data_IF_454741077767
#
_entry.id   IF_454741077767
#
_cell.length_a   1.000
_cell.length_b   1.000
_cell.length_c   1.000
_cell.angle_alpha   90.00
_cell.angle_beta   90.00
_cell.angle_gamma   90.00
#
_symmetry.space_group_name_H-M   'P 1'
#
loop_
_entity.id
_entity.type
_entity.pdbx_description
1 polymer ?
#
# COMPACT_ATOMS: atom_id res chain seq x y z
N UNK A 1 38.97 33.18 7.14
CA UNK A 1 38.54 32.05 6.05
C UNK A 1 38.09 30.89 6.67
N UNK A 2 36.96 30.82 7.73
CA UNK A 2 36.52 30.38 8.43
C UNK A 2 34.92 29.86 7.44
N UNK A 3 34.09 30.83 7.55
CA UNK A 3 32.98 31.00 6.27
C UNK A 3 32.67 29.61 5.63
N UNK A 4 33.35 29.46 4.90
CA UNK A 4 33.05 27.78 4.26
C UNK A 4 33.34 26.76 4.48
N UNK A 5 33.57 26.32 5.97
CA UNK A 5 33.70 25.53 6.91
C UNK A 5 32.36 25.09 7.68
N UNK A 6 31.67 26.69 7.93
CA UNK A 6 30.60 26.79 8.72
C UNK A 6 29.16 26.30 7.70
N UNK A 7 29.60 26.56 6.34
CA UNK A 7 28.56 26.35 6.07
C UNK A 7 28.48 24.87 5.43
N UNK A 8 28.98 24.32 5.34
CA UNK A 8 29.41 22.80 5.29
C UNK A 8 29.02 22.17 6.22
N UNK A 9 29.45 22.60 7.66
CA UNK A 9 29.29 21.93 8.63
C UNK A 9 27.10 22.54 8.93
N UNK A 10 26.96 23.58 8.37
CA UNK A 10 25.40 23.89 8.50
C UNK A 10 24.95 23.05 7.95
N UNK A 11 25.03 22.67 6.36
CA UNK A 11 24.39 21.96 5.48
C UNK A 11 24.44 20.16 6.02
N UNK A 12 25.58 19.91 6.37
CA UNK A 12 25.52 18.33 6.66
C UNK A 12 24.26 18.49 8.02
N UNK A 13 24.67 19.34 8.83
CA UNK A 13 23.48 19.19 9.83
C UNK A 13 22.24 18.92 9.66
N UNK A 14 21.78 19.78 8.58
CA UNK A 14 20.67 20.40 8.51
C UNK A 14 20.21 18.97 7.47
N UNK A 15 21.39 18.00 6.40
CA UNK A 15 20.53 16.66 5.83
C UNK A 15 20.42 16.00 6.45
N UNK A 16 21.77 15.75 7.73
CA UNK A 16 21.51 14.63 9.21
C UNK A 16 20.03 14.75 9.63
N UNK A 17 20.20 16.02 10.19
CA UNK A 17 18.18 16.75 10.76
C UNK A 17 16.53 15.68 9.52
N UNK A 18 17.12 16.08 8.18
CA UNK A 18 16.23 15.74 7.16
C UNK A 18 15.73 14.66 7.04
N UNK A 19 17.12 14.14 7.32
CA UNK A 19 17.27 12.12 6.73
C UNK A 19 17.11 11.31 7.72
N UNK A 20 16.76 12.30 9.38
CA UNK A 20 17.15 11.04 10.61
C UNK A 20 15.25 10.15 10.58
N UNK A 21 14.46 11.31 10.19
CA UNK A 21 13.16 10.80 9.59
C UNK A 21 12.89 9.28 9.04
N UNK A 22 13.28 9.23 7.57
CA UNK A 22 13.13 8.26 6.76
C UNK A 22 13.89 7.21 7.46
N UNK A 23 15.20 7.93 7.80
CA UNK A 23 15.98 6.95 8.39
C UNK A 23 15.91 5.04 9.09
N UNK A 24 15.17 6.96 10.61
CA UNK A 24 14.12 5.67 11.66
C UNK A 24 13.33 4.90 10.90
N UNK A 25 12.24 5.55 9.82
CA UNK A 25 11.03 4.13 9.43
C UNK A 25 11.79 3.55 8.88
N UNK A 26 12.98 3.29 8.09
CA UNK A 26 13.72 2.19 7.03
C UNK A 26 14.36 1.48 8.27
N UNK A 27 14.60 2.17 9.63
CA UNK A 27 15.73 0.76 10.78
C UNK A 27 14.33 0.34 11.27
N UNK A 28 13.14 0.57 11.11
CA UNK A 28 11.71 -0.11 11.92
C UNK A 28 10.93 -0.65 11.23
N UNK A 29 11.15 0.21 9.65
CA UNK A 29 9.81 -1.09 8.84
C UNK A 29 10.17 -2.70 8.17
N UNK A 30 8.68 -2.81 8.57
CA UNK A 30 8.56 -4.47 8.33
C UNK A 30 8.43 -4.48 6.53
N UNK A 31 8.13 -3.79 6.28
CA UNK A 31 7.73 -3.29 4.81
C UNK A 31 8.92 -4.06 3.83
N UNK A 32 10.10 -3.62 4.50
CA UNK A 32 11.46 -4.73 3.34
C UNK A 32 11.66 -5.97 3.03
N UNK A 33 11.54 -6.17 1.64
CA UNK A 33 11.80 -7.46 0.85
C UNK A 33 10.36 -8.16 0.39
N UNK A 34 9.28 -7.69 0.01
CA UNK A 34 8.43 -8.72 -0.55
C UNK A 34 8.18 -7.73 -2.05
N UNK A 35 8.58 -8.41 -3.22
CA UNK A 35 8.30 -8.28 -4.30
C UNK A 35 6.78 -8.25 -4.67
N UNK A 36 6.44 -7.33 -5.52
CA UNK A 36 5.18 -7.43 -5.92
C UNK A 36 4.73 -8.39 -7.39
N UNK A 37 5.64 -8.82 -7.56
CA UNK A 37 5.19 -10.23 -8.55
C UNK A 37 4.98 -11.98 -7.88
N UNK A 38 5.67 -12.02 -6.49
CA UNK A 38 5.41 -12.89 -5.98
C UNK A 38 4.76 -12.49 -4.39
N UNK A 39 3.95 -11.29 -4.83
CA UNK A 39 2.98 -11.48 -3.84
C UNK A 39 1.68 -12.32 -4.11
N UNK A 40 1.39 -12.43 -2.68
CA UNK A 40 0.05 -13.79 -2.46
C UNK A 40 -1.40 -13.15 -3.46
N UNK A 41 -2.23 -13.65 -4.01
CA UNK A 41 -3.33 -12.76 -4.39
C UNK A 41 -4.67 -13.42 -4.22
N UNK A 42 -4.34 -14.78 -3.17
CA UNK A 42 -5.40 -15.11 -2.63
C UNK A 42 -6.33 -14.67 -1.46
N UNK A 43 -8.04 -15.32 -1.64
CA UNK A 43 -8.22 -14.09 -1.06
C UNK A 43 -8.28 -13.85 0.48
N UNK A 44 -8.48 -12.87 0.89
CA UNK A 44 -7.67 -12.64 2.55
C UNK A 44 -8.84 -12.91 3.12
N UNK A 45 -10.30 -13.71 2.95
CA UNK A 45 -11.37 -13.75 4.00
C UNK A 45 -12.03 -13.42 4.36
N UNK A 46 -12.07 -12.06 4.39
CA UNK A 46 -12.66 -10.89 5.69
C UNK A 46 -14.23 -10.88 4.88
N UNK A 47 -14.00 -10.69 3.44
CA UNK A 47 -15.53 -10.48 3.19
C UNK A 47 -16.85 -11.91 3.26
N UNK A 48 -17.68 -11.78 3.61
CA UNK A 48 -18.92 -12.69 3.78
C UNK A 48 -18.64 -13.63 2.37
N UNK A 49 -18.79 -15.13 2.38
CA UNK A 49 -18.84 -16.01 1.14
C UNK A 49 -19.81 -15.48 0.13
N UNK A 50 -19.38 -15.39 -1.02
CA UNK A 50 -20.74 -14.99 -1.61
C UNK A 50 -22.06 -15.63 -2.21
N UNK A 51 -21.65 -17.03 -1.78
CA UNK A 51 -22.66 -18.03 -2.03
C UNK A 51 -23.53 -18.31 -0.38
N UNK A 52 -23.48 -17.27 0.71
CA UNK A 52 -23.89 -17.50 2.08
C UNK A 52 -24.82 -16.09 2.20
N UNK A 53 -24.59 -15.08 1.31
CA UNK A 53 -25.34 -13.85 1.56
C UNK A 53 -26.25 -13.63 0.43
N UNK A 54 -27.46 -13.48 -0.06
CA UNK A 54 -27.82 -12.90 -0.92
C UNK A 54 -27.86 -11.66 -1.44
N UNK A 55 -28.00 -10.71 -0.33
CA UNK A 55 -27.66 -9.01 -0.39
C UNK A 55 -27.02 -8.53 -1.53
N UNK A 56 -27.09 -7.59 -2.08
CA UNK A 56 -26.13 -6.84 -2.83
C UNK A 56 -25.17 -6.34 -1.32
N UNK A 57 -23.62 -6.14 -2.08
CA UNK A 57 -22.96 -5.58 -1.09
C UNK A 57 -21.57 -4.94 -1.66
N UNK A 58 -21.23 -3.65 -1.06
CA UNK A 58 -20.20 -2.83 -1.55
C UNK A 58 -19.05 -2.92 -0.06
N UNK A 59 -18.26 -3.01 -0.10
CA UNK A 59 -16.78 -2.61 0.72
C UNK A 59 -16.07 -2.45 0.25
N UNK A 60 -15.48 -1.53 0.82
CA UNK A 60 -14.26 -0.39 1.09
C UNK A 60 -13.13 -0.95 2.02
N UNK A 61 -11.95 -1.35 1.09
CA UNK A 61 -10.70 -1.72 1.83
C UNK A 61 -9.75 -0.87 1.76
N UNK A 62 -8.59 -1.44 2.29
CA UNK A 62 -7.10 -1.12 2.46
C UNK A 62 -6.19 -1.54 2.84
N UNK A 63 -5.08 -1.79 2.37
CA UNK A 63 -3.83 -2.66 2.82
C UNK A 63 -2.72 -1.26 2.68
N UNK A 64 -1.42 -1.04 3.40
CA UNK A 64 -0.07 -0.92 3.18
C UNK A 64 0.14 -1.28 1.81
N UNK A 65 0.56 -0.59 0.99
CA UNK A 65 1.31 -0.51 -0.23
C UNK A 65 2.76 -1.38 -0.21
N UNK A 66 2.85 -2.36 -1.50
CA UNK A 66 4.36 -3.16 -1.29
C UNK A 66 5.60 -2.17 -1.12
N UNK A 67 6.42 -2.99 -0.37
CA UNK A 67 7.55 -2.53 0.10
C UNK A 67 7.76 -1.71 0.84
N UNK A 68 8.47 -0.82 1.14
CA UNK A 68 9.08 0.63 1.36
C UNK A 68 8.39 1.75 0.87
N UNK A 69 7.43 1.42 0.00
CA UNK A 69 6.19 2.35 -0.13
C UNK A 69 4.83 2.16 0.84
N UNK A 70 4.80 0.99 1.60
CA UNK A 70 3.72 0.36 2.53
C UNK A 70 3.98 1.50 3.81
N UNK A 71 5.09 2.25 3.92
CA UNK A 71 5.80 2.86 5.22
C UNK A 71 4.88 4.26 5.00
N UNK A 72 4.84 4.96 3.71
CA UNK A 72 4.30 5.77 3.01
C UNK A 72 2.29 6.14 2.67
N UNK A 73 2.01 4.51 2.15
CA UNK A 73 0.59 5.02 1.32
C UNK A 73 0.54 3.69 1.92
N UNK A 74 -0.61 3.58 1.50
CA UNK A 74 -2.12 2.39 1.68
C UNK A 74 -2.69 2.82 0.03
N UNK A 75 -2.77 1.00 -0.54
CA UNK A 75 -3.61 0.88 -1.74
C UNK A 75 -4.71 0.77 -1.17
N UNK A 76 -5.93 1.06 -1.85
CA UNK A 76 -7.54 0.76 -1.26
C UNK A 76 -8.09 0.35 -2.52
N UNK A 77 -9.03 -0.31 -2.60
CA UNK A 77 -9.99 -1.38 -3.82
C UNK A 77 -11.38 -1.30 -3.11
N UNK A 78 -12.38 -1.54 -3.92
CA UNK A 78 -13.95 -1.53 -3.42
C UNK A 78 -14.22 -2.66 -4.27
N UNK A 79 -14.67 -3.83 -3.73
CA UNK A 79 -15.72 -5.28 -3.96
C UNK A 79 -16.89 -4.58 -4.03
N UNK A 80 -17.42 -5.25 -5.02
CA UNK A 80 -18.88 -5.14 -4.74
C UNK A 80 -19.48 -5.90 -6.07
N UNK A 81 -20.47 -6.66 -5.05
CA UNK A 81 -21.72 -8.03 -5.63
C UNK A 81 -22.60 -7.21 -5.56
N UNK A 82 -23.71 -7.68 -7.03
CA UNK A 82 -24.62 -7.63 -7.09
C UNK A 82 -25.90 -8.67 -6.49
N UNK A 83 -26.74 -8.32 -5.51
CA UNK A 83 -27.90 -9.83 -5.40
C UNK A 83 -27.59 -10.65 -6.21
N UNK A 84 -27.54 -11.80 -5.24
CA UNK A 84 -27.65 -13.13 -5.55
C UNK A 84 -26.31 -13.78 -6.44
N UNK A 85 -25.51 -12.67 -6.94
CA UNK A 85 -24.05 -13.22 -7.78
C UNK A 85 -23.35 -14.03 -6.53
N UNK A 86 -22.25 -15.19 -7.25
CA UNK A 86 -21.69 -16.06 -6.65
C UNK A 86 -20.15 -15.41 -6.49
N UNK A 87 -20.24 -14.31 -7.57
CA UNK A 87 -19.03 -13.78 -7.20
C UNK A 87 -18.64 -12.42 -6.78
N UNK A 88 -17.47 -11.78 -6.44
CA UNK A 88 -17.35 -10.45 -5.99
C UNK A 88 -16.47 -10.11 -7.21
N UNK A 89 -16.97 -8.89 -7.68
CA UNK A 89 -15.75 -7.86 -8.65
C UNK A 89 -15.25 -6.56 -7.95
N UNK A 90 -14.08 -6.42 -7.78
CA UNK A 90 -13.12 -5.48 -7.52
C UNK A 90 -12.60 -4.71 -8.34
N UNK A 91 -12.49 -3.38 -8.16
CA UNK A 91 -12.77 -2.12 -8.61
C UNK A 91 -10.90 -1.48 -7.71
N UNK A 92 -9.49 -1.73 -8.64
CA UNK A 92 -8.34 -1.56 -7.64
C UNK A 92 -7.59 -1.11 -9.09
N UNK A 93 -7.13 -0.07 -8.43
CA UNK A 93 -5.94 0.33 -9.41
C UNK A 93 -4.62 0.23 -9.45
N UNK A 94 -3.96 -1.41 -9.96
CA UNK A 94 -3.19 -1.62 -9.81
C UNK A 94 -1.94 -1.23 -11.42
N UNK A 95 -2.36 -0.63 -12.66
CA UNK A 95 -1.83 -0.36 -13.54
C UNK A 95 -2.52 0.85 -14.64
N UNK A 96 -1.55 0.51 -15.52
CA UNK A 96 -2.70 1.71 -16.81
C UNK A 96 -3.01 0.71 -17.85
N UNK A 97 -4.34 0.41 -18.15
CA UNK A 97 -4.68 -0.31 -18.99
C UNK A 97 -5.76 -1.95 -18.44
N UNK A 98 -5.46 -2.06 -17.05
CA UNK A 98 -6.04 -3.34 -16.52
C UNK A 98 -7.64 -3.34 -16.24
N UNK A 99 -8.30 -4.54 -16.71
CA UNK A 99 -10.01 -4.15 -16.95
C UNK A 99 -9.96 -4.52 -15.35
N UNK A 100 -10.92 -4.85 -14.83
CA UNK A 100 -11.19 -5.32 -13.75
C UNK A 100 -11.02 -6.41 -13.31
N UNK A 101 -10.97 -7.03 -12.31
CA UNK A 101 -10.71 -8.57 -11.83
C UNK A 101 -11.51 -9.35 -11.06
N UNK A 102 -11.91 -10.50 -12.05
CA UNK A 102 -13.32 -11.04 -10.76
C UNK A 102 -12.49 -12.09 -10.03
N UNK A 103 -12.97 -11.38 -8.54
CA UNK A 103 -12.81 -12.42 -7.44
C UNK A 103 -13.67 -13.31 -7.03
#
# INVERSE_FOLDING_TARGET
MIKPLQWLIRTTILLLVLLAGPALIAACSSQSGQSWRDADRSSAGIAPQPGQTEEAIVQVYGARAYSWRGDFAIHTWIATKVRGASTYEVHDVTGWGYTTVRS
#
